data_IF_114314982390
#
_entry.id   IF_114314982390
#
_cell.length_a   1.000
_cell.length_b   1.000
_cell.length_c   1.000
_cell.angle_alpha   90.00
_cell.angle_beta   90.00
_cell.angle_gamma   90.00
#
_symmetry.space_group_name_H-M   'P 1'
#
loop_
_entity.id
_entity.type
_entity.pdbx_description
1 polymer ?
#
# COMPACT_ATOMS: atom_id res chain seq x y z
N UNK A 1 -1.29 7.54 -18.26
CA UNK A 1 -1.80 7.27 -16.87
C UNK A 1 -1.89 7.94 -15.97
N UNK A 2 -1.54 9.21 -16.48
CA UNK A 2 -1.62 10.52 -15.41
C UNK A 2 -3.53 10.86 -15.39
N UNK A 3 -3.93 11.00 -16.44
CA UNK A 3 -5.33 10.96 -16.22
C UNK A 3 -6.68 10.05 -15.51
N UNK A 4 -6.15 8.87 -15.45
CA UNK A 4 -6.47 7.59 -14.83
C UNK A 4 -6.24 7.93 -13.18
N UNK A 5 -5.41 8.50 -12.50
CA UNK A 5 -5.23 8.94 -11.66
C UNK A 5 -6.40 10.21 -11.20
N UNK A 6 -6.19 11.42 -11.84
CA UNK A 6 -7.13 12.17 -11.82
C UNK A 6 -8.64 12.02 -11.51
N UNK A 7 -9.09 10.76 -12.49
CA UNK A 7 -10.40 10.27 -12.66
C UNK A 7 -10.81 9.69 -11.18
N UNK A 8 -9.79 8.99 -10.65
CA UNK A 8 -10.19 8.69 -9.27
C UNK A 8 -11.03 8.98 -8.10
N UNK A 9 -9.68 10.70 -8.26
CA UNK A 9 -9.64 11.73 -7.11
C UNK A 9 -10.80 12.62 -7.44
N UNK A 10 -11.88 12.28 -9.10
CA UNK A 10 -12.98 12.54 -9.09
C UNK A 10 -14.15 12.07 -8.36
N UNK A 11 -14.10 11.14 -8.69
CA UNK A 11 -15.30 10.12 -7.80
C UNK A 11 -15.63 10.20 -6.43
N UNK A 12 -14.13 10.17 -5.98
CA UNK A 12 -14.53 10.57 -4.22
C UNK A 12 -15.00 11.85 -3.86
N UNK A 13 -14.80 12.56 -4.63
CA UNK A 13 -14.91 14.27 -4.63
C UNK A 13 -16.62 14.28 -4.68
N UNK A 14 -17.15 13.53 -6.04
CA UNK A 14 -18.18 13.78 -6.21
C UNK A 14 -19.33 13.10 -5.11
N UNK A 15 -18.93 11.88 -5.54
CA UNK A 15 -19.63 10.55 -4.07
C UNK A 15 -19.69 10.57 -2.65
N UNK A 16 -18.58 11.10 -2.17
CA UNK A 16 -18.82 10.49 -0.79
C UNK A 16 -18.99 11.48 0.13
N UNK A 17 -18.84 12.83 -0.18
CA UNK A 17 -19.61 13.78 0.70
C UNK A 17 -21.27 13.53 0.88
N UNK A 18 -22.13 13.46 -0.62
CA UNK A 18 -23.25 13.31 -0.92
C UNK A 18 -23.50 11.94 0.04
N UNK A 19 -22.85 11.42 0.27
CA UNK A 19 -23.23 9.77 0.47
C UNK A 19 -23.17 9.73 2.06
N UNK A 20 -22.09 10.69 2.74
CA UNK A 20 -22.13 11.24 4.17
C UNK A 20 -23.25 11.74 4.61
N UNK A 21 -23.88 12.83 3.55
CA UNK A 21 -24.71 13.98 4.36
C UNK A 21 -26.09 12.55 4.16
N UNK A 22 -26.42 11.91 3.20
CA UNK A 22 -27.61 10.73 3.37
C UNK A 22 -27.46 9.89 4.19
N UNK A 23 -26.35 9.84 5.09
CA UNK A 23 -26.32 8.53 5.98
C UNK A 23 -26.34 9.76 7.52
N UNK A 24 -27.03 11.12 7.22
CA UNK A 24 -27.33 11.70 8.35
C UNK A 24 -26.48 12.67 8.87
N UNK A 25 -25.13 12.91 8.64
CA UNK A 25 -24.47 13.85 8.68
C UNK A 25 -24.52 15.29 8.33
N UNK A 26 -24.61 16.95 9.37
CA UNK A 26 -24.20 17.68 8.31
C UNK A 26 -23.22 17.72 7.37
N UNK A 27 -23.74 19.23 6.34
CA UNK A 27 -22.68 19.38 5.15
C UNK A 27 -21.11 19.62 5.74
N UNK A 28 -21.37 19.92 6.83
CA UNK A 28 -19.80 20.75 7.37
C UNK A 28 -19.13 19.03 8.11
N UNK A 29 -19.73 18.95 9.09
CA UNK A 29 -19.54 16.98 9.11
C UNK A 29 -18.99 16.58 8.17
N UNK A 30 -19.61 16.45 7.07
CA UNK A 30 -19.10 15.49 5.87
C UNK A 30 -18.53 15.66 5.15
N UNK A 31 -17.88 17.20 5.41
CA UNK A 31 -16.57 17.82 4.33
C UNK A 31 -16.03 17.70 5.06
N UNK A 32 -15.78 17.47 6.44
CA UNK A 32 -14.46 17.60 7.26
C UNK A 32 -14.02 16.62 7.52
N UNK A 33 -14.90 15.50 7.66
CA UNK A 33 -14.65 14.00 7.40
C UNK A 33 -13.80 13.26 5.76
N UNK A 34 -14.79 13.88 4.86
CA UNK A 34 -13.75 14.13 3.50
C UNK A 34 -12.68 14.78 3.27
N UNK A 35 -12.19 15.79 4.15
CA UNK A 35 -11.05 16.50 4.19
C UNK A 35 -10.28 15.37 4.90
N UNK A 36 -10.44 14.54 6.11
CA UNK A 36 -9.50 14.06 6.85
C UNK A 36 -9.09 12.82 5.78
N UNK A 37 -9.65 12.11 4.50
CA UNK A 37 -9.57 11.15 4.28
C UNK A 37 -8.46 11.46 3.03
N UNK A 38 -9.19 12.71 2.60
CA UNK A 38 -8.48 13.67 1.02
C UNK A 38 -7.71 13.87 0.97
N UNK A 39 -7.48 15.07 2.28
CA UNK A 39 -6.41 15.87 2.06
C UNK A 39 -5.44 15.60 3.32
N UNK A 40 -5.39 14.61 4.33
CA UNK A 40 -4.81 13.90 5.44
C UNK A 40 -4.10 12.03 4.80
N UNK A 41 -5.65 11.35 4.71
CA UNK A 41 -5.19 10.21 5.06
C UNK A 41 -4.16 9.71 3.35
N UNK A 42 -5.02 10.57 2.47
CA UNK A 42 -4.35 10.14 1.08
C UNK A 42 -3.07 10.71 0.93
N UNK A 43 -2.58 11.21 0.78
CA UNK A 43 -0.68 12.17 0.64
C UNK A 43 -0.20 11.19 0.90
N UNK A 44 -0.46 10.84 2.89
CA UNK A 44 0.62 9.74 3.46
C UNK A 44 0.53 8.16 2.15
N UNK A 45 -0.68 7.56 2.50
CA UNK A 45 -0.44 6.83 1.68
C UNK A 45 0.18 6.67 0.03
N UNK A 46 0.22 7.89 -0.56
CA UNK A 46 0.44 7.91 -2.03
C UNK A 46 2.07 8.03 -1.17
N UNK A 47 2.92 8.57 -0.15
CA UNK A 47 4.08 9.00 0.11
C UNK A 47 4.84 7.71 -0.37
N UNK A 48 4.28 6.59 0.87
CA UNK A 48 4.49 5.40 1.47
C UNK A 48 4.49 4.46 0.22
N UNK A 49 3.90 4.69 -1.33
CA UNK A 49 4.19 3.85 -2.25
C UNK A 49 5.18 4.55 -3.18
N UNK A 50 5.74 5.40 -3.04
CA UNK A 50 6.40 6.12 -4.49
C UNK A 50 7.37 5.11 -4.27
N UNK A 51 8.34 4.33 -3.68
CA UNK A 51 8.97 3.36 -4.02
C UNK A 51 8.92 2.27 -4.62
N UNK A 52 7.77 1.96 -4.59
CA UNK A 52 6.80 1.16 -5.61
C UNK A 52 6.90 1.37 -6.85
N UNK A 53 6.12 2.57 -6.87
CA UNK A 53 6.18 3.65 -8.23
C UNK A 53 7.08 3.67 -8.87
N UNK A 54 8.52 3.70 -8.42
CA UNK A 54 9.71 3.82 -8.80
C UNK A 54 9.93 2.23 -9.70
N UNK A 55 9.68 1.52 -8.72
CA UNK A 55 10.14 -0.03 -8.76
C UNK A 55 9.25 -0.62 -9.57
N UNK A 56 8.05 -0.15 -10.15
CA UNK A 56 7.03 -0.36 -11.20
C UNK A 56 7.79 0.17 -12.65
N UNK A 57 7.97 1.16 -12.76
CA UNK A 57 8.64 2.42 -13.65
C UNK A 57 9.94 1.40 -14.62
N UNK A 58 10.99 1.18 -13.26
CA UNK A 58 11.75 0.26 -13.85
C UNK A 58 11.76 -1.16 -14.37
N UNK A 59 10.66 -1.51 -13.91
CA UNK A 59 10.51 -2.71 -14.19
C UNK A 59 9.74 -2.88 -15.62
N UNK A 60 9.17 -2.29 -16.12
CA UNK A 60 8.37 -1.60 -17.37
C UNK A 60 9.80 -2.18 -18.50
N UNK A 61 10.98 -1.33 -18.67
CA UNK A 61 11.96 -1.56 -19.69
C UNK A 61 12.84 -2.94 -19.64
N UNK A 62 12.95 -3.31 -18.56
CA UNK A 62 13.99 -4.72 -17.81
C UNK A 62 13.19 -5.80 -18.08
N UNK A 63 11.61 -6.22 -18.21
CA UNK A 63 10.91 -6.95 -18.68
C UNK A 63 10.63 -6.86 -20.17
N UNK A 64 10.62 -5.72 -20.72
CA UNK A 64 10.32 -5.84 -22.26
C UNK A 64 11.75 -6.23 -22.76
N UNK A 65 12.66 -6.05 -22.50
CA UNK A 65 13.95 -6.56 -22.98
C UNK A 65 13.88 -7.86 -22.64
N UNK A 66 13.53 -8.19 -21.88
CA UNK A 66 13.50 -10.30 -21.80
C UNK A 66 12.54 -10.56 -22.58
N UNK A 67 11.14 -10.01 -22.61
CA UNK A 67 10.26 -10.43 -23.50
C UNK A 67 10.34 -10.64 -24.95
N UNK A 68 11.31 -9.24 -25.12
CA UNK A 68 11.61 -9.25 -26.99
C UNK A 68 12.46 -10.50 -27.22
N UNK A 69 13.37 -10.88 -26.28
CA UNK A 69 14.35 -11.80 -26.57
C UNK A 69 14.05 -13.51 -26.08
N UNK A 70 12.45 -13.31 -25.67
CA UNK A 70 11.84 -14.68 -25.00
C UNK A 70 12.76 -15.39 -24.39
N UNK A 71 13.07 -14.85 -22.55
CA UNK A 71 14.03 -15.43 -21.77
C UNK A 71 12.73 -15.03 -20.65
N UNK A 72 11.80 -15.99 -20.74
CA UNK A 72 10.78 -16.50 -19.64
C UNK A 72 11.44 -16.62 -18.21
N UNK A 73 12.50 -16.71 -17.92
CA UNK A 73 13.01 -17.19 -16.68
C UNK A 73 13.40 -15.68 -16.35
N UNK A 74 13.75 -14.67 -16.96
CA UNK A 74 14.81 -14.03 -16.48
C UNK A 74 12.95 -12.83 -16.28
N UNK A 75 11.94 -13.06 -17.20
CA UNK A 75 10.93 -12.45 -16.51
C UNK A 75 10.48 -12.55 -14.98
N UNK A 76 10.20 -13.93 -14.70
CA UNK A 76 10.06 -14.61 -13.84
C UNK A 76 10.85 -14.68 -12.80
N UNK A 77 11.97 -14.58 -12.67
CA UNK A 77 12.82 -13.90 -11.76
C UNK A 77 12.67 -12.72 -11.18
N UNK A 78 12.25 -11.68 -12.57
CA UNK A 78 12.53 -10.46 -12.06
C UNK A 78 10.76 -9.86 -11.55
N UNK A 79 10.00 -10.63 -12.14
CA UNK A 79 8.81 -10.52 -10.76
C UNK A 79 8.90 -10.81 -10.20
N UNK A 80 9.68 -12.30 -9.71
CA UNK A 80 9.18 -12.35 -8.01
C UNK A 80 10.24 -11.96 -7.02
N UNK A 81 11.35 -11.24 -7.87
CA UNK A 81 11.87 -10.18 -6.84
C UNK A 81 11.20 -8.84 -6.91
N UNK A 82 10.80 -8.02 -7.88
CA UNK A 82 9.85 -6.81 -7.72
C UNK A 82 8.83 -7.29 -7.01
N UNK A 83 8.24 -8.18 -6.70
CA UNK A 83 6.47 -8.45 -6.37
C UNK A 83 7.33 -8.68 -4.25
N UNK A 84 8.50 -9.58 -4.23
CA UNK A 84 8.73 -9.39 -2.85
C UNK A 84 9.89 -8.07 -2.79
N UNK A 85 9.96 -7.24 -2.95
CA UNK A 85 10.73 -5.94 -3.03
C UNK A 85 9.25 -4.97 -2.60
N UNK A 86 8.19 -4.98 -3.13
CA UNK A 86 7.68 -4.39 -3.47
C UNK A 86 6.47 -4.93 -1.97
N UNK A 87 6.45 -6.12 -1.28
CA UNK A 87 5.73 -6.32 -0.29
C UNK A 87 6.68 -5.94 0.93
N UNK A 88 8.49 -6.42 0.79
CA UNK A 88 8.93 -5.19 2.26
C UNK A 88 8.72 -4.04 2.23
N UNK A 89 8.43 -3.30 1.28
CA UNK A 89 7.88 -2.00 1.11
C UNK A 89 6.98 -2.05 2.26
N UNK A 90 6.22 -2.29 1.74
CA UNK A 90 4.20 -1.71 1.66
C UNK A 90 3.92 -2.43 2.40
N UNK A 91 4.77 -3.80 3.37
CA UNK A 91 3.51 -4.53 4.23
C UNK A 91 3.81 -3.61 5.47
N UNK A 92 5.51 -3.42 6.01
CA UNK A 92 5.51 -2.82 7.01
C UNK A 92 4.64 -1.63 6.90
N UNK A 93 4.53 -0.18 6.05
CA UNK A 93 4.58 0.41 6.10
C UNK A 93 2.87 0.62 6.61
N UNK A 94 2.18 -0.14 6.03
CA UNK A 94 0.54 -0.41 6.10
C UNK A 94 0.65 -0.67 7.25
N UNK A 95 1.19 -1.83 8.22
CA UNK A 95 1.12 -2.30 9.75
C UNK A 95 1.37 -1.23 10.20
N UNK A 96 2.35 -0.60 10.17
CA UNK A 96 2.86 0.81 10.69
C UNK A 96 1.75 1.75 11.03
N UNK A 97 1.29 2.11 10.11
CA UNK A 97 -0.23 3.07 10.03
C UNK A 97 -1.12 2.59 10.36
N UNK A 98 -1.41 1.28 10.01
CA UNK A 98 -2.87 0.84 10.66
C UNK A 98 -3.07 0.72 12.27
N UNK A 99 -1.46 0.28 13.11
CA UNK A 99 -1.46 0.43 14.60
C UNK A 99 -1.12 1.58 15.04
N UNK A 100 -0.28 2.72 14.38
CA UNK A 100 -0.09 4.34 14.80
C UNK A 100 -0.90 5.28 14.06
N UNK A 101 -2.16 5.12 13.85
CA UNK A 101 -2.65 5.21 13.11
C UNK A 101 -3.46 7.00 13.55
N UNK A 102 -3.89 7.03 14.61
CA UNK A 102 -3.86 8.12 15.75
C UNK A 102 -2.78 8.95 15.89
N UNK A 103 -1.70 8.28 16.52
CA UNK A 103 -0.70 8.76 16.75
C UNK A 103 0.27 9.46 15.89
N UNK A 104 -0.05 9.32 14.84
CA UNK A 104 0.24 9.66 13.30
C UNK A 104 -0.13 10.63 12.90
N UNK A 105 -1.57 10.53 13.33
CA UNK A 105 -2.39 11.86 12.97
C UNK A 105 -2.10 12.97 13.49
N UNK A 106 -2.12 13.12 14.87
CA UNK A 106 -1.67 13.80 16.19
C UNK A 106 -0.48 14.43 15.66
N UNK A 107 1.04 13.43 15.19
CA UNK A 107 2.18 13.75 15.46
C UNK A 107 2.34 15.12 13.81
N UNK A 108 1.71 14.31 12.68
CA UNK A 108 1.45 15.30 11.93
C UNK A 108 0.42 16.21 11.40
N UNK A 109 -0.84 16.20 12.21
CA UNK A 109 -1.73 16.72 11.56
C UNK A 109 -1.99 17.86 13.02
N UNK A 110 -1.73 17.77 14.07
CA UNK A 110 -2.37 17.97 15.50
C UNK A 110 -3.42 17.44 15.60
N UNK A 111 -4.07 16.45 15.11
CA UNK A 111 -5.55 16.25 15.74
C UNK A 111 -5.36 14.70 15.66
N UNK A 112 -6.04 14.02 16.42
CA UNK A 112 -6.58 12.94 16.67
C UNK A 112 -7.87 11.99 15.52
N UNK A 113 -8.51 13.12 14.78
CA UNK A 113 -9.99 13.04 14.18
C UNK A 113 -9.85 12.25 12.47
N UNK A 114 -8.41 12.64 12.06
CA UNK A 114 -7.91 11.71 11.18
C UNK A 114 -7.46 9.89 11.10
N UNK A 115 -7.12 10.15 12.40
CA UNK A 115 -6.66 8.68 12.11
C UNK A 115 -7.34 8.02 11.95
N UNK A 116 -9.08 7.43 12.17
CA UNK A 116 -9.75 6.46 11.89
C UNK A 116 -9.68 6.55 10.25
N UNK A 117 -9.59 7.54 9.54
CA UNK A 117 -9.35 7.97 8.01
C UNK A 117 -7.90 6.81 7.82
N UNK A 118 -6.78 7.58 8.04
CA UNK A 118 -5.33 6.40 8.16
C UNK A 118 -5.58 5.08 8.08
N UNK A 119 -6.12 5.11 9.63
CA UNK A 119 -6.54 3.40 10.17
C UNK A 119 -6.69 2.65 8.80
N UNK A 120 -7.96 2.78 8.23
CA UNK A 120 -8.66 2.33 7.66
C UNK A 120 -8.29 2.15 5.87
N UNK A 121 -7.55 3.39 5.72
CA UNK A 121 -6.46 3.80 4.36
C UNK A 121 -5.31 2.67 4.58
N UNK A 122 -5.01 2.05 5.48
CA UNK A 122 -3.88 1.93 5.49
C UNK A 122 -3.65 0.69 4.79
N UNK A 123 -4.54 -0.67 4.56
CA UNK A 123 -4.11 -1.73 3.82
C UNK A 123 -3.65 -1.19 2.13
N UNK A 124 -4.42 -0.12 1.93
CA UNK A 124 -4.06 0.60 0.54
C UNK A 124 -2.85 0.71 0.31
N UNK A 125 -1.93 0.64 0.86
CA UNK A 125 -0.62 1.00 0.55
C UNK A 125 -0.22 -0.47 0.06
N UNK A 126 -0.19 -1.58 0.11
CA UNK A 126 0.34 -2.55 0.08
C UNK A 126 -0.43 -2.92 -0.99
N UNK A 127 -1.69 -3.07 -1.43
CA UNK A 127 -2.73 -3.13 -2.66
C UNK A 127 -2.57 -2.17 -3.94
N UNK A 128 -1.85 -1.15 -3.44
CA UNK A 128 -1.73 -0.08 -4.43
C UNK A 128 -0.38 -0.33 -5.27
N UNK A 129 0.99 -0.60 -3.92
CA UNK A 129 2.36 -1.38 -4.46
C UNK A 129 1.89 -2.74 -5.39
N UNK A 130 1.15 -3.79 -5.19
CA UNK A 130 1.01 -4.62 -6.02
C UNK A 130 0.41 -4.43 -7.14
N UNK A 131 -0.93 -3.72 -6.96
CA UNK A 131 -1.19 -3.15 -8.33
C UNK A 131 -0.30 -2.76 -9.08
N UNK A 132 1.02 -1.51 -8.58
CA UNK A 132 1.80 -0.84 -9.54
C UNK A 132 2.86 -2.07 -10.02
N UNK A 133 3.14 -2.49 -9.48
CA UNK A 133 3.78 -3.53 -9.72
C UNK A 133 4.12 -4.62 -10.77
N UNK A 134 2.38 -5.31 -10.83
CA UNK A 134 1.97 -5.75 -11.72
C UNK A 134 1.26 -5.23 -12.62
N UNK A 135 0.90 -4.02 -12.84
CA UNK A 135 1.06 -3.37 -13.82
C UNK A 135 2.05 -3.29 -14.71
N UNK A 136 3.32 -2.88 -14.16
CA UNK A 136 4.77 -2.51 -14.72
C UNK A 136 4.92 -3.87 -15.29
N UNK A 137 4.68 -5.14 -15.00
CA UNK A 137 5.49 -6.35 -15.25
C UNK A 137 4.28 -6.82 -16.86
N UNK A 138 3.15 -6.26 -16.66
CA UNK A 138 2.12 -6.52 -17.98
C UNK A 138 2.13 -5.44 -19.04
N UNK A 139 2.40 -4.04 -18.81
CA UNK A 139 3.19 -3.31 -19.78
C UNK A 139 4.48 -3.92 -20.23
N UNK A 140 5.20 -4.05 -19.70
CA UNK A 140 6.55 -4.87 -20.24
C UNK A 140 6.36 -5.67 -20.73
N UNK A 141 5.94 -6.64 -20.76
CA UNK A 141 4.87 -8.10 -21.60
C UNK A 141 4.09 -7.08 -22.53
N UNK A 142 4.38 -6.00 -22.60
CA UNK A 142 3.37 -5.67 -24.35
C UNK A 142 1.80 -5.56 -23.52
N UNK A 143 1.27 -5.68 -22.76
CA UNK A 143 -0.19 -6.04 -22.54
C UNK A 143 -0.88 -4.89 -21.69
N UNK A 144 -0.52 -3.72 -22.55
CA UNK A 144 -1.21 -2.73 -21.79
C UNK A 144 -2.66 -2.68 -21.48
N UNK A 145 -3.16 -3.39 -22.26
CA UNK A 145 -4.88 -3.00 -22.28
C UNK A 145 -5.35 -4.28 -21.39
N UNK A 146 -4.57 -5.27 -21.24
CA UNK A 146 -5.02 -5.91 -19.60
C UNK A 146 -5.15 -4.87 -18.23
N UNK A 147 -4.00 -4.12 -17.88
CA UNK A 147 -3.71 -3.15 -16.47
C UNK A 147 -5.45 -2.20 -16.73
N UNK A 148 -5.34 -1.77 -17.74
CA UNK A 148 -6.07 -0.57 -18.13
C UNK A 148 -7.76 -1.16 -18.20
N UNK A 149 -8.16 -2.37 -18.70
CA UNK A 149 -9.08 -3.45 -17.88
C UNK A 149 -9.41 -3.61 -16.92
N UNK A 150 -8.48 -3.87 -16.25
CA UNK A 150 -8.32 -4.38 -14.34
C UNK A 150 -8.74 -3.39 -13.90
N UNK A 151 -8.25 -1.89 -14.09
CA UNK A 151 -8.67 -1.20 -13.51
C UNK A 151 -9.94 -0.37 -13.29
N UNK A 152 -10.34 -0.22 -14.70
CA UNK A 152 -11.94 -0.17 -14.95
C UNK A 152 -13.31 -0.79 -14.35
N UNK A 153 -12.51 -2.21 -13.74
CA UNK A 153 -13.70 -3.52 -13.22
C UNK A 153 -13.16 -2.75 -11.48
N UNK A 154 -12.32 -2.47 -11.49
CA UNK A 154 -11.58 -1.87 -9.79
C UNK A 154 -12.21 -0.65 -9.58
N UNK A 155 -12.50 0.08 -10.53
CA UNK A 155 -13.54 1.31 -10.41
C UNK A 155 -15.00 1.30 -10.24
N UNK A 156 -15.18 0.20 -11.14
CA UNK A 156 -16.17 -0.22 -11.08
C UNK A 156 -16.72 -0.95 -9.65
N UNK A 157 -15.59 -1.71 -9.45
CA UNK A 157 -16.55 -2.44 -7.85
C UNK A 157 -15.69 -1.39 -6.67
N UNK A 158 -15.41 0.07 -7.04
CA UNK A 158 -15.46 0.99 -5.86
C UNK A 158 -16.62 1.64 -5.54
N UNK A 159 -17.19 2.15 -6.94
CA UNK A 159 -18.65 2.55 -7.33
C UNK A 159 -19.41 1.83 -6.19
N UNK A 160 -19.68 0.12 -6.52
CA UNK A 160 -20.73 -0.20 -5.71
C UNK A 160 -20.07 -0.42 -4.22
N UNK A 161 -18.78 -0.19 -4.26
CA UNK A 161 -18.47 -0.19 -2.55
C UNK A 161 -18.56 0.69 -1.82
N UNK A 162 -18.64 2.29 -2.49
CA UNK A 162 -19.12 3.41 -1.84
C UNK A 162 -20.10 3.55 -1.31
N UNK A 163 -21.43 3.14 -2.39
CA UNK A 163 -22.25 3.18 -2.24
C UNK A 163 -23.25 2.30 -0.99
N UNK A 164 -22.80 1.08 -1.06
CA UNK A 164 -22.69 0.51 0.36
C UNK A 164 -22.17 0.53 1.33
N UNK A 165 -21.29 0.84 1.17
CA UNK A 165 -20.49 0.80 2.52
C UNK A 165 -20.34 2.22 3.44
N UNK A 166 -20.10 3.49 2.43
CA UNK A 166 -20.31 4.20 2.92
C UNK A 166 -21.77 4.91 3.65
N UNK A 167 -22.28 4.70 4.79
CA UNK A 167 -23.22 4.98 5.16
C UNK A 167 -23.21 5.35 6.84
N UNK A 168 -24.39 5.43 7.21
CA UNK A 168 -24.45 5.66 8.98
C UNK A 168 -23.53 4.75 9.74
N UNK A 169 -23.66 3.77 9.70
CA UNK A 169 -22.74 2.50 10.20
C UNK A 169 -20.81 2.36 10.40
N UNK A 170 -20.46 2.96 8.99
CA UNK A 170 -19.28 2.78 8.73
C UNK A 170 -18.84 4.01 8.31
N UNK A 171 -19.67 5.20 7.67
CA UNK A 171 -18.98 7.10 7.49
C UNK A 171 -18.02 6.40 6.58
N UNK A 172 -17.23 7.46 7.25
CA UNK A 172 -15.59 7.90 6.20
C UNK A 172 -14.91 6.15 6.14
N UNK A 173 -14.94 5.47 7.21
CA UNK A 173 -14.56 4.35 6.99
C UNK A 173 -14.90 3.43 5.62
N UNK A 174 -15.82 3.56 5.36
CA UNK A 174 -16.63 2.91 4.04
C UNK A 174 -16.21 3.33 2.87
N UNK A 175 -15.90 4.66 2.66
CA UNK A 175 -15.29 5.16 1.59
C UNK A 175 -13.28 4.86 1.49
N UNK A 176 -12.88 4.65 2.80
CA UNK A 176 -11.72 4.43 2.77
C UNK A 176 -11.60 2.75 2.05
N UNK A 177 -12.28 2.19 2.73
CA UNK A 177 -12.55 0.13 2.62
C UNK A 177 -12.82 0.19 1.02
N UNK A 178 -13.83 1.28 0.42
CA UNK A 178 -14.17 1.46 -0.91
C UNK A 178 -12.90 1.48 -2.05
N UNK A 179 -11.88 2.10 -1.23
CA UNK A 179 -10.41 2.78 -1.89
C UNK A 179 -9.70 1.65 -1.84
N UNK A 180 -9.73 0.65 -1.09
CA UNK A 180 -8.90 -0.69 -0.83
C UNK A 180 -9.26 -1.79 -1.47
N UNK A 181 -10.87 -1.96 -1.87
CA UNK A 181 -11.42 -2.56 -2.48
C UNK A 181 -11.03 -2.45 -4.23
N UNK A 182 -10.77 -1.31 -4.61
CA UNK A 182 -10.37 -0.95 -5.73
C UNK A 182 -9.36 -1.34 -6.18
N UNK A 183 -8.08 -1.06 -5.46
CA UNK A 183 -6.51 -1.64 -5.64
C UNK A 183 -6.30 -2.83 -5.24
N UNK A 184 -7.27 -3.80 -4.30
CA UNK A 184 -7.24 -4.99 -4.25
C UNK A 184 -8.25 -6.02 -5.29
N UNK A 185 -8.82 -5.51 -5.95
CA UNK A 185 -9.34 -6.20 -7.34
C UNK A 185 -8.79 -5.83 -8.41
N UNK A 186 -8.12 -4.76 -9.00
CA UNK A 186 -6.70 -4.50 -9.96
C UNK A 186 -5.89 -5.06 -9.56
N UNK A 187 -5.23 -5.30 -8.80
CA UNK A 187 -4.52 -5.93 -8.42
C UNK A 187 -4.17 -7.68 -8.30
N UNK A 188 -5.60 -8.12 -7.93
CA UNK A 188 -5.63 -9.76 -8.18
C UNK A 188 -6.20 -10.12 -9.33
N UNK A 189 -6.72 -9.13 -9.96
CA UNK A 189 -7.31 -9.25 -11.55
C UNK A 189 -5.58 -9.22 -12.76
N UNK A 190 -4.57 -8.52 -12.25
CA UNK A 190 -3.81 -8.11 -12.90
C UNK A 190 -2.66 -9.87 -11.87
N UNK A 191 -2.77 -10.14 -11.15
CA UNK A 191 -1.96 -11.19 -10.54
C UNK A 191 -2.40 -12.50 -11.17
N UNK A 192 -4.16 -12.44 -11.33
CA UNK A 192 -4.62 -13.79 -11.85
C UNK A 192 -4.43 -14.01 -13.78
N UNK A 193 -3.60 -12.82 -14.40
CA UNK A 193 -2.97 -12.27 -15.53
C UNK A 193 -2.09 -13.04 -15.77
N UNK A 194 -1.02 -12.10 -14.82
CA UNK A 194 0.30 -12.84 -15.02
C UNK A 194 0.36 -14.58 -14.37
N UNK A 195 -0.26 -14.87 -13.79
CA UNK A 195 -0.71 -16.18 -13.63
C UNK A 195 -0.76 -16.92 -15.28
N UNK A 196 -1.55 -16.99 -15.81
CA UNK A 196 -2.17 -16.86 -17.25
C UNK A 196 -0.95 -17.26 -17.90
N UNK A 197 0.17 -15.85 -17.78
CA UNK A 197 1.69 -16.32 -18.51
C UNK A 197 2.48 -16.91 -17.88
N UNK A 198 2.51 -18.09 -17.02
CA UNK A 198 2.88 -19.09 -16.27
C UNK A 198 3.72 -18.21 -15.41
N UNK A 199 3.67 -17.11 -15.17
CA UNK A 199 4.75 -16.31 -13.60
C UNK A 199 4.22 -16.69 -12.71
N UNK A 200 5.11 -17.09 -11.65
CA UNK A 200 4.66 -17.52 -10.56
C UNK A 200 5.84 -16.89 -9.20
N UNK A 201 4.62 -16.56 -8.41
CA UNK A 201 5.22 -15.75 -6.97
C UNK A 201 5.92 -16.67 -5.81
N UNK A 202 6.35 -16.15 -5.19
CA UNK A 202 6.98 -16.73 -3.70
C UNK A 202 6.31 -16.49 -2.67
N UNK A 203 4.92 -17.12 -2.70
CA UNK A 203 4.18 -16.78 -1.53
C UNK A 203 4.69 -16.77 0.03
N UNK A 204 5.80 -17.84 -0.10
CA UNK A 204 6.20 -18.29 1.39
C UNK A 204 7.36 -17.26 1.53
N UNK A 205 7.89 -16.07 0.84
CA UNK A 205 8.64 -15.13 1.19
C UNK A 205 7.53 -13.97 1.37
N UNK A 206 6.50 -13.78 1.39
CA UNK A 206 5.38 -12.75 1.31
C UNK A 206 4.88 -13.59 2.87
N UNK A 207 4.50 -14.25 2.51
CA UNK A 207 4.19 -14.94 4.41
C UNK A 207 4.86 -14.64 5.31
N UNK A 208 6.19 -14.87 5.25
CA UNK A 208 7.74 -14.42 5.87
C UNK A 208 7.27 -12.68 6.40
N UNK A 209 7.21 -12.42 5.29
CA UNK A 209 7.15 -10.61 5.34
C UNK A 209 5.96 -10.15 5.94
N UNK A 210 4.89 -10.55 5.58
CA UNK A 210 3.76 -10.58 6.78
C UNK A 210 3.49 -10.85 8.22
N UNK A 211 4.55 -11.88 8.75
CA UNK A 211 4.59 -12.41 9.98
C UNK A 211 5.72 -11.38 10.42
N UNK A 212 7.25 -10.95 9.79
CA UNK A 212 7.52 -10.44 10.31
C UNK A 212 7.26 -8.42 10.40
N UNK A 213 6.24 -8.43 9.59
CA UNK A 213 5.70 -6.84 9.84
C UNK A 213 4.44 -6.92 10.91
N UNK A 214 3.94 -7.98 11.21
CA UNK A 214 2.90 -8.34 12.63
C UNK A 214 3.97 -7.86 13.70
N UNK A 215 4.76 -8.88 13.92
CA UNK A 215 5.54 -8.53 15.13
C UNK A 215 6.21 -6.99 15.40
N UNK A 216 6.06 -6.36 14.14
CA UNK A 216 6.87 -4.82 13.66
C UNK A 216 6.07 -3.99 14.36
N UNK A 217 4.65 -4.46 14.36
CA UNK A 217 3.16 -3.94 14.77
C UNK A 217 3.08 -4.03 16.20
N UNK A 218 3.12 -5.29 16.44
CA UNK A 218 3.14 -5.10 18.17
C UNK A 218 3.86 -4.73 19.24
N UNK A 219 5.15 -4.49 18.18
CA UNK A 219 6.35 -4.13 19.24
C UNK A 219 5.89 -2.09 19.08
N UNK A 220 5.13 -1.85 17.95
CA UNK A 220 5.27 -0.26 17.76
C UNK A 220 4.01 0.31 18.91
N UNK A 221 3.38 -1.13 18.90
CA UNK A 221 1.82 -0.69 20.39
C UNK A 221 2.95 -0.95 21.10
N UNK A 222 2.95 -1.91 22.09
CA UNK A 222 3.89 -1.91 22.78
C UNK A 222 5.06 -0.63 23.73
N UNK A 223 5.22 -0.25 22.87
CA UNK A 223 6.56 0.72 22.66
C UNK A 223 5.90 2.06 23.31
N UNK A 224 5.07 2.22 22.55
CA UNK A 224 4.37 3.80 22.32
C UNK A 224 3.42 3.35 23.66
N UNK A 225 2.81 2.77 24.01
CA UNK A 225 1.74 2.73 25.34
C UNK A 225 3.00 2.51 26.65
N UNK A 226 4.28 1.75 26.40
CA UNK A 226 4.97 2.15 27.70
C UNK A 226 5.76 3.51 28.01
N UNK A 227 6.26 4.35 26.88
CA UNK A 227 5.89 5.64 26.99
C UNK A 227 5.19 6.60 26.98
N UNK A 228 3.59 6.00 27.57
CA UNK A 228 2.36 6.70 28.01
C UNK A 228 1.68 7.59 27.09
N UNK A 229 2.07 7.12 25.52
CA UNK A 229 1.18 7.26 24.13
C UNK A 229 0.98 8.90 24.08
N UNK A 230 0.88 9.60 24.69
CA UNK A 230 0.12 11.15 24.15
C UNK A 230 1.63 12.22 23.74
N UNK A 231 2.79 11.97 23.82
CA UNK A 231 3.82 12.44 23.16
C UNK A 231 4.03 12.26 21.62
N UNK A 232 4.86 13.30 21.00
CA UNK A 232 5.14 13.34 19.90
C UNK A 232 6.75 12.30 19.71
N UNK A 233 7.39 12.38 21.16
CA UNK A 233 8.45 11.27 20.98
C UNK A 233 8.02 9.82 20.98
N UNK A 234 7.07 9.74 22.10
CA UNK A 234 6.46 8.20 22.08
C UNK A 234 6.21 8.24 20.70
N UNK A 235 5.65 8.53 20.27
CA UNK A 235 5.22 7.87 18.44
C UNK A 235 6.42 7.99 18.15
N UNK A 236 7.24 8.85 17.41
CA UNK A 236 8.78 8.71 16.96
C UNK A 236 9.32 7.56 17.19
N UNK A 237 9.43 7.15 18.82
CA UNK A 237 10.55 6.59 19.32
C UNK A 237 10.11 4.95 18.98
N UNK A 238 8.43 4.50 19.42
CA UNK A 238 7.71 3.25 18.75
C UNK A 238 7.84 3.17 16.93
N UNK A 239 7.90 3.97 15.83
CA UNK A 239 8.31 4.12 14.54
C UNK A 239 9.75 3.90 14.81
N UNK A 240 10.75 3.83 15.75
CA UNK A 240 12.44 4.02 15.49
C UNK A 240 12.12 2.56 15.79
N UNK A 241 11.69 1.67 17.03
CA UNK A 241 11.73 0.58 17.46
C UNK A 241 11.07 -0.45 16.53
N UNK A 242 9.94 -0.09 15.99
CA UNK A 242 9.00 -1.04 14.86
C UNK A 242 10.33 -1.16 13.93
N UNK A 243 10.90 -0.26 13.22
CA UNK A 243 11.38 0.10 11.82
C UNK A 243 12.95 -1.22 12.28
N UNK A 244 13.40 -0.98 13.83
CA UNK A 244 14.61 -2.02 13.64
C UNK A 244 14.26 -3.28 13.94
N UNK A 245 13.55 -3.61 14.75
CA UNK A 245 12.62 -5.00 14.65
C UNK A 245 12.51 -5.50 13.78
N UNK A 246 11.91 -4.81 12.73
CA UNK A 246 11.79 -5.37 11.23
C UNK A 246 12.67 -5.78 10.47
N UNK A 247 14.07 -4.70 10.58
CA UNK A 247 15.22 -5.21 9.92
C UNK A 247 15.84 -6.10 10.61
N UNK A 248 15.81 -6.08 12.03
CA UNK A 248 16.67 -7.50 12.95
C UNK A 248 15.94 -8.79 12.25
N UNK A 249 14.63 -9.20 11.73
CA UNK A 249 13.40 -9.76 11.76
C UNK A 249 13.58 -10.49 10.39
N UNK A 250 13.88 -9.79 9.39
CA UNK A 250 13.98 -10.17 7.99
C UNK A 250 14.90 -10.85 7.62
N UNK A 251 16.19 -10.74 8.32
CA UNK A 251 17.50 -12.07 8.18
C UNK A 251 17.04 -12.83 9.13
N UNK A 252 17.16 -12.98 9.81
CA UNK A 252 16.47 -14.24 11.08
C UNK A 252 15.17 -15.34 10.38
N UNK A 253 14.43 -14.56 10.13
CA UNK A 253 12.76 -15.19 9.04
C UNK A 253 13.69 -16.13 7.57
N UNK A 254 14.48 -15.80 7.35
CA UNK A 254 15.34 -15.76 6.00
C UNK A 254 15.05 -15.20 4.65
N UNK A 255 14.45 -13.96 5.35
CA UNK A 255 13.68 -12.98 3.83
C UNK A 255 14.71 -12.45 2.56
N UNK A 256 15.82 -12.35 3.56
CA UNK A 256 16.57 -11.76 2.91
C UNK A 256 17.93 -12.95 2.70
N UNK A 257 18.40 -13.26 1.49
CA UNK A 257 19.78 -13.74 1.53
C UNK A 257 21.47 -12.77 1.65
N UNK A 258 22.19 -13.38 2.31
CA UNK A 258 23.07 -12.65 2.43
C UNK A 258 23.69 -12.16 1.23
N UNK A 259 23.60 -12.50 -0.19
CA UNK A 259 24.02 -11.59 -1.26
C UNK A 259 22.89 -10.19 -1.37
N UNK A 260 21.66 -10.52 -0.71
CA UNK A 260 20.88 -9.28 -1.01
C UNK A 260 21.51 -8.31 -0.18
N UNK A 261 21.49 -8.78 1.28
CA UNK A 261 21.79 -8.12 2.03
C UNK A 261 23.25 -7.22 1.67
N UNK A 262 24.71 -7.89 1.16
CA UNK A 262 25.04 -7.55 0.57
C UNK A 262 24.92 -5.84 -0.99
N UNK A 263 24.00 -6.10 -1.73
CA UNK A 263 23.58 -4.70 -2.27
C UNK A 263 22.58 -3.95 -2.26
N UNK A 264 22.40 -3.68 -0.70
CA UNK A 264 21.85 -2.91 -0.27
C UNK A 264 22.70 -1.85 0.03
N UNK A 265 22.51 -0.63 -0.55
CA UNK A 265 23.49 0.90 -0.14
C UNK A 265 23.73 1.43 1.38
N UNK A 266 23.05 0.92 2.04
CA UNK A 266 23.06 1.17 3.84
C UNK A 266 24.12 0.13 4.31
N UNK A 267 23.76 -1.15 3.85
CA UNK A 267 24.90 -2.26 4.34
C UNK A 267 26.45 -2.03 3.28
N UNK A 268 26.77 -1.82 1.98
CA UNK A 268 27.92 -1.26 1.78
C UNK A 268 28.77 -0.37 2.20
N UNK A 269 28.04 0.24 3.26
CA UNK A 269 28.83 1.48 3.90
C UNK A 269 29.37 1.16 4.95
N UNK A 270 28.81 0.16 5.43
CA UNK A 270 29.23 -0.24 6.87
C UNK A 270 30.02 -1.64 6.36
N UNK A 271 30.41 -2.48 5.75
CA UNK A 271 31.15 -3.08 4.77
C UNK A 271 32.10 -2.78 4.65
N UNK A 272 32.68 -1.86 3.97
CA UNK A 272 34.04 -1.16 3.60
C UNK A 272 34.93 -1.21 4.98
#
# INVERSE_FOLDING_TARGET
SEMCIRDRSSIDVLLVPGRLIDSGLSVEQATAQFGYLAGMAQPLLLMATIPTMSLATSLVPAVSEAFALNKWQIIEQKAATAMKLCCLITVPASVGMWVLAEPISCLLYGTAKAGVAIMHSAPAICLLGLQQVTTGMLQGMGHTNLPMLNMLIGIAAKLVAVLRLTNAEYGIAGAAWATNINFGVTALLNIIALYKFSIRFSWLSIAKIIAAAAVMGAVAVEVHMLLGGASALATIAAMLAAGISYIILLPLLGVLNRQELRQLPVVKRFFK
#
